data_IF_164659338400
#
_entry.id   IF_164659338400
#
_cell.length_a   1.000
_cell.length_b   1.000
_cell.length_c   1.000
_cell.angle_alpha   90.00
_cell.angle_beta   90.00
_cell.angle_gamma   90.00
#
_symmetry.space_group_name_H-M   'P 1'
#
loop_
_entity.id
_entity.type
_entity.pdbx_description
1 polymer ?
#
# COMPACT_ATOMS: atom_id res chain seq x y z
N UNK A 1 -0.74 -8.34 15.30
CA UNK A 1 -1.12 -7.99 14.41
C UNK A 1 -0.83 -8.07 13.01
N UNK A 2 -1.59 -8.74 11.94
CA UNK A 2 -0.70 -9.15 10.84
C UNK A 2 -1.08 -7.80 9.50
N UNK A 3 -0.61 -7.37 9.11
CA UNK A 3 -0.53 -6.16 7.77
C UNK A 3 -0.76 -7.30 6.85
N UNK A 4 -1.18 -6.65 5.58
CA UNK A 4 -1.00 -6.95 4.32
C UNK A 4 -0.11 -6.22 3.38
N UNK A 5 0.68 -6.51 2.45
CA UNK A 5 2.04 -6.03 1.59
C UNK A 5 0.99 -5.89 0.37
N UNK A 6 1.25 -4.52 -0.19
CA UNK A 6 0.93 -4.96 -1.64
C UNK A 6 1.98 -3.99 -2.98
N UNK A 7 2.12 -4.73 -3.64
CA UNK A 7 3.28 -4.23 -4.97
C UNK A 7 2.47 -3.74 -5.94
N UNK A 8 3.76 -3.67 -6.81
CA UNK A 8 2.74 -3.24 -8.62
C UNK A 8 1.59 -3.96 -9.12
N UNK A 9 1.77 -5.10 -8.61
CA UNK A 9 -0.09 -6.10 -9.71
C UNK A 9 -0.95 -5.26 -8.84
N UNK A 10 -0.80 -4.45 -8.02
CA UNK A 10 -1.90 -3.27 -7.39
C UNK A 10 -2.30 -2.22 -8.60
N UNK A 11 -1.28 -1.94 -9.59
CA UNK A 11 -1.83 -0.83 -10.26
C UNK A 11 -2.21 -1.38 -11.39
N UNK A 12 -1.96 -2.42 -11.69
CA UNK A 12 -2.94 -3.29 -13.01
C UNK A 12 -4.52 -3.17 -12.98
N UNK A 13 -5.23 -2.04 -13.61
CA UNK A 13 -6.40 -1.59 -13.43
C UNK A 13 -7.54 -2.52 -13.39
N UNK A 14 -6.98 -3.78 -14.33
CA UNK A 14 -7.96 -5.19 -14.02
C UNK A 14 -7.83 -6.00 -12.91
N UNK A 15 -6.73 -5.86 -12.18
CA UNK A 15 -6.56 -6.67 -10.57
C UNK A 15 -7.97 -6.73 -9.73
N UNK A 16 -9.23 -6.27 -9.90
CA UNK A 16 -10.49 -6.36 -9.37
C UNK A 16 -10.58 -6.91 -7.95
N UNK A 17 -9.97 -7.87 -7.71
CA UNK A 17 -10.53 -8.99 -6.75
C UNK A 17 -9.38 -8.03 -5.45
N UNK A 18 -8.14 -7.83 -6.10
CA UNK A 18 -6.87 -6.97 -5.42
C UNK A 18 -7.27 -5.70 -5.08
N UNK A 19 -8.31 -5.01 -5.52
CA UNK A 19 -8.72 -3.50 -5.24
C UNK A 19 -9.63 -4.03 -4.38
N UNK A 20 -10.21 -4.92 -4.23
CA UNK A 20 -11.65 -5.15 -3.59
C UNK A 20 -11.02 -5.28 -2.22
N UNK A 21 -10.09 -5.96 -2.24
CA UNK A 21 -9.43 -6.78 -0.66
C UNK A 21 -8.76 -4.97 -0.13
N UNK A 22 -8.53 -4.54 -1.01
CA UNK A 22 -7.39 -2.80 -0.07
C UNK A 22 -8.77 -2.13 0.15
N UNK A 23 -10.38 -1.91 -0.76
CA UNK A 23 -11.25 -1.13 -0.22
C UNK A 23 -11.61 -1.62 0.72
N UNK A 24 -11.40 -3.32 1.38
CA UNK A 24 -12.40 -3.28 2.68
C UNK A 24 -11.06 -3.82 3.70
N UNK A 25 -10.36 -3.54 3.36
CA UNK A 25 -9.37 -3.65 4.79
C UNK A 25 -9.06 -2.12 5.37
N UNK A 26 -8.38 -2.30 6.36
CA UNK A 26 -7.99 -0.92 7.44
C UNK A 26 -6.76 -0.24 6.84
N UNK A 27 -7.04 0.46 6.75
CA UNK A 27 -5.41 1.32 6.27
C UNK A 27 -4.24 1.53 6.87
N UNK A 28 -4.36 1.09 8.41
CA UNK A 28 -3.74 0.79 9.41
C UNK A 28 -3.39 -1.02 9.52
N UNK A 29 -3.92 -1.66 8.69
CA UNK A 29 -3.27 -3.12 8.00
C UNK A 29 -2.61 -3.10 6.92
N UNK A 30 -2.75 -2.12 6.21
CA UNK A 30 -1.66 -1.79 4.46
C UNK A 30 -0.02 -1.53 4.65
N UNK A 31 0.30 -2.58 4.21
CA UNK A 31 1.88 -1.78 3.81
C UNK A 31 2.51 -1.83 2.52
N UNK A 32 3.03 -0.92 1.58
CA UNK A 32 2.77 -0.93 0.21
C UNK A 32 4.75 -1.28 0.31
N UNK A 33 5.00 -2.05 -0.86
CA UNK A 33 6.42 -2.61 -1.17
C UNK A 33 6.66 -2.75 -2.55
N UNK A 34 7.93 -2.75 -2.97
CA UNK A 34 8.25 -3.79 -4.56
C UNK A 34 8.94 -4.81 -4.77
N UNK A 35 8.69 -5.57 -3.90
CA UNK A 35 9.12 -6.95 -4.02
C UNK A 35 11.03 -6.79 -4.00
N UNK A 36 11.49 -7.85 -4.74
CA UNK A 36 12.15 -8.15 -5.50
C UNK A 36 12.94 -7.24 -6.77
N UNK A 37 12.36 -6.15 -6.39
CA UNK A 37 12.80 -5.04 -7.80
C UNK A 37 12.72 -3.93 -7.31
N UNK A 38 14.40 -3.39 -7.65
CA UNK A 38 14.81 -2.75 -7.53
C UNK A 38 14.65 -0.55 -8.02
N UNK A 39 13.27 -0.84 -8.70
CA UNK A 39 12.62 0.81 -9.50
C UNK A 39 11.66 0.44 -7.73
N UNK A 40 12.76 2.18 -7.36
CA UNK A 40 11.53 3.03 -6.68
C UNK A 40 10.53 3.67 -7.12
N UNK A 41 10.47 4.06 -8.78
CA UNK A 41 9.40 4.67 -8.89
C UNK A 41 7.26 3.32 -9.08
N UNK A 42 7.84 2.54 -8.51
CA UNK A 42 6.92 1.80 -8.71
C UNK A 42 6.02 1.99 -7.23
N UNK A 43 6.72 2.17 -5.86
CA UNK A 43 6.40 2.52 -4.60
C UNK A 43 5.43 3.45 -4.92
N UNK A 44 5.65 4.91 -5.53
CA UNK A 44 4.77 5.47 -5.62
C UNK A 44 3.29 5.82 -6.76
N UNK A 45 3.53 4.23 -7.70
CA UNK A 45 2.28 3.81 -8.35
C UNK A 45 1.28 3.48 -7.27
N UNK A 46 1.71 2.26 -6.48
CA UNK A 46 1.49 1.77 -5.79
C UNK A 46 0.78 2.60 -4.47
N UNK A 47 1.07 3.52 -3.48
CA UNK A 47 0.58 4.27 -3.08
C UNK A 47 -0.70 5.33 -4.09
N UNK A 48 -0.48 5.67 -5.01
CA UNK A 48 -1.66 6.23 -5.45
C UNK A 48 -2.58 5.37 -6.25
N UNK A 49 -2.34 4.01 -6.17
CA UNK A 49 -3.27 3.27 -6.35
C UNK A 49 -4.25 3.22 -5.10
N UNK A 50 -3.52 2.78 -3.91
CA UNK A 50 -4.07 2.56 -2.91
C UNK A 50 -4.81 4.18 -2.86
N UNK A 51 -4.55 5.50 -2.45
CA UNK A 51 -5.20 6.69 -2.21
C UNK A 51 -6.62 6.90 -3.35
N UNK A 52 -5.80 6.19 -4.38
CA UNK A 52 -7.71 6.34 -5.11
C UNK A 52 -8.49 5.04 -5.01
N UNK A 53 -8.25 4.48 -4.57
CA UNK A 53 -8.92 2.65 -4.00
C UNK A 53 -9.90 3.56 -2.85
N UNK A 54 -8.97 4.10 -1.57
CA UNK A 54 -9.26 4.62 0.02
C UNK A 54 -10.12 6.25 0.13
N UNK A 55 -10.11 6.53 -1.35
CA UNK A 55 -10.00 8.07 -1.39
C UNK A 55 -9.60 8.56 -0.14
N UNK A 56 -8.12 8.85 -0.06
CA UNK A 56 -7.33 9.08 0.31
C UNK A 56 -6.55 10.30 -0.55
N UNK A 57 -5.66 11.33 0.36
CA UNK A 57 -4.37 11.61 -0.67
C UNK A 57 -3.45 11.02 -0.83
N UNK A 58 -2.46 11.01 -1.58
CA UNK A 58 -1.14 10.36 -1.61
C UNK A 58 -0.68 10.24 -0.53
N UNK A 59 -0.01 11.53 0.01
CA UNK A 59 0.70 11.97 1.32
C UNK A 59 -0.08 11.34 2.53
N UNK A 60 -1.18 10.92 2.71
CA UNK A 60 -2.19 10.24 3.75
C UNK A 60 -1.18 8.57 3.48
N UNK A 61 -1.53 7.96 2.56
CA UNK A 61 -1.51 6.54 2.15
C UNK A 61 -0.22 6.36 2.71
N UNK A 62 0.88 7.51 1.90
CA UNK A 62 2.08 7.46 2.91
C UNK A 62 2.90 7.60 4.21
N UNK A 63 2.70 8.75 4.89
CA UNK A 63 2.53 8.74 6.24
C UNK A 63 1.62 7.25 7.02
N UNK A 64 0.83 6.73 6.78
CA UNK A 64 0.14 5.84 7.11
C UNK A 64 0.73 4.48 7.29
N UNK A 65 1.08 4.12 5.33
CA UNK A 65 2.29 3.16 5.32
C UNK A 65 3.46 3.14 6.09
N UNK A 66 4.03 4.32 5.84
CA UNK A 66 5.46 4.17 6.96
C UNK A 66 4.74 4.11 8.45
N UNK A 67 3.69 4.56 9.18
CA UNK A 67 3.87 4.38 10.33
C UNK A 67 3.30 3.26 11.11
N UNK A 68 2.49 2.46 9.73
CA UNK A 68 2.53 1.03 9.94
C UNK A 68 3.15 -0.19 9.71
N UNK A 69 4.23 0.35 8.55
CA UNK A 69 6.04 -0.61 8.62
C UNK A 69 6.56 -0.13 9.91
N UNK A 70 6.76 0.89 10.35
CA UNK A 70 7.15 1.36 11.85
C UNK A 70 7.05 0.32 12.90
N UNK A 71 5.42 0.28 13.11
CA UNK A 71 4.70 -0.27 13.98
C UNK A 71 4.79 -2.12 14.23
N UNK A 72 4.85 -2.48 12.44
CA UNK A 72 4.91 -3.54 12.58
C UNK A 72 6.73 -4.41 12.39
N UNK A 73 7.76 -3.47 12.19
CA UNK A 73 8.59 -3.96 12.37
C UNK A 73 9.57 -3.44 13.54
N UNK A 74 9.08 -2.54 14.26
CA UNK A 74 9.68 -2.62 15.68
C UNK A 74 10.65 -1.43 15.38
N UNK A 75 10.81 -0.52 14.30
CA UNK A 75 11.77 0.85 13.67
C UNK A 75 11.44 1.79 14.39
N UNK A 76 12.83 2.04 14.97
CA UNK A 76 12.46 3.55 15.76
C UNK A 76 13.29 4.53 14.79
#
# INVERSE_FOLDING_TARGET
NFSFGFGAALTNPHAYKLHDIVKFLPIESIVIETDDRNNPDELIQVAERVARIKKNTVEEVIEQCDQNTYNLFKIS
#
